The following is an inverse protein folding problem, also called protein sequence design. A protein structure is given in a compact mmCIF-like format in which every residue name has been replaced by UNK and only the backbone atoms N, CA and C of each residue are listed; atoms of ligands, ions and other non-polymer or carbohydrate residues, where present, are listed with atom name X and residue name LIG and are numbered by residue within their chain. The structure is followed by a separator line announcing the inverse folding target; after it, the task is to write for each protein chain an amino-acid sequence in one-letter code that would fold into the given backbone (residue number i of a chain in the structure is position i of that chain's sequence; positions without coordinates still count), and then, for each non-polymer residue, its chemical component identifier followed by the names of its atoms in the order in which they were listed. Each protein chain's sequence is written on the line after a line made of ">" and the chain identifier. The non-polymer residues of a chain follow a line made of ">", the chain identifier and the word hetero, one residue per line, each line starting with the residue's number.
data_IF_916868730561
#
_entry.id   IF_916868730561
#
_cell.length_a   1.000
_cell.length_b   1.000
_cell.length_c   1.000
_cell.angle_alpha   90.00
_cell.angle_beta   90.00
_cell.angle_gamma   90.00
#
_symmetry.space_group_name_H-M   'P 1'
#
loop_
_entity.id
_entity.type
_entity.pdbx_description
1 polymer ?
#
# COMPACT_ATOMS: atom_id res chain seq x y z
N UNK A 1 -48.64 3.68 16.25
CA UNK A 1 -48.48 3.65 17.85
C UNK A 1 -48.98 2.58 18.74
N UNK A 2 -48.37 1.33 18.23
CA UNK A 2 -49.10 0.08 19.36
C UNK A 2 -47.92 -0.73 18.99
N UNK A 3 -46.68 -1.08 18.68
CA UNK A 3 -45.79 -2.10 18.43
C UNK A 3 -44.82 -2.53 19.59
N UNK A 4 -44.82 -0.80 20.68
CA UNK A 4 -43.46 -1.41 21.65
C UNK A 4 -44.22 -1.71 22.81
N UNK A 5 -45.66 -1.61 22.93
CA UNK A 5 -46.49 -2.23 24.31
C UNK A 5 -46.33 -3.66 24.39
N UNK A 6 -45.95 -4.62 23.23
CA UNK A 6 -45.71 -5.75 23.43
C UNK A 6 -44.91 -6.45 23.78
N UNK A 7 -44.05 -5.79 23.77
CA UNK A 7 -42.45 -5.88 24.03
C UNK A 7 -42.05 -6.24 25.27
N UNK A 8 -42.69 -4.91 26.05
CA UNK A 8 -42.55 -4.77 27.35
C UNK A 8 -43.61 -5.69 28.21
N UNK A 9 -45.02 -5.74 27.25
CA UNK A 9 -45.39 -7.12 28.03
C UNK A 9 -44.68 -8.29 27.78
N UNK A 10 -44.20 -8.91 26.92
CA UNK A 10 -43.43 -10.22 26.45
C UNK A 10 -42.32 -10.32 28.01
N UNK A 11 -41.71 -9.32 27.88
CA UNK A 11 -40.62 -9.08 28.98
C UNK A 11 -41.28 -9.17 30.21
N UNK A 12 -41.95 -8.60 30.40
CA UNK A 12 -42.53 -8.40 32.16
C UNK A 12 -43.18 -9.93 32.37
N UNK A 13 -43.70 -10.48 31.34
CA UNK A 13 -44.75 -11.70 31.35
C UNK A 13 -43.54 -12.89 31.75
N UNK A 14 -42.32 -12.32 30.90
CA UNK A 14 -41.09 -13.97 30.87
C UNK A 14 -40.69 -13.29 32.87
N UNK A 15 -40.41 -11.84 33.50
CA UNK A 15 -39.45 -11.93 34.47
C UNK A 15 -40.53 -12.38 35.72
N UNK A 16 -42.53 -12.06 34.92
CA UNK A 16 -42.81 -12.47 36.40
C UNK A 16 -43.38 -13.90 36.34
N UNK A 17 -42.66 -15.10 35.33
CA UNK A 17 -42.78 -16.06 35.43
C UNK A 17 -41.85 -16.76 36.00
N UNK A 18 -40.24 -16.31 35.67
CA UNK A 18 -39.43 -16.46 36.61
C UNK A 18 -39.45 -15.81 37.75
N UNK A 19 -40.38 -14.86 38.13
CA UNK A 19 -40.48 -14.80 39.76
C UNK A 19 -41.29 -15.96 40.22
N UNK A 20 -42.08 -16.19 39.85
CA UNK A 20 -43.61 -16.96 40.58
C UNK A 20 -43.05 -18.61 40.78
N UNK A 21 -41.77 -18.99 39.40
CA UNK A 21 -40.97 -20.18 39.82
C UNK A 21 -39.74 -20.33 40.82
N UNK A 22 -39.67 -19.13 41.08
CA UNK A 22 -38.32 -18.74 42.43
C UNK A 22 -39.39 -19.75 43.13
N UNK A 23 -40.72 -18.48 43.44
CA UNK A 23 -41.37 -18.37 44.83
C UNK A 23 -41.62 -19.74 45.47
N UNK A 24 -42.09 -20.42 44.26
CA UNK A 24 -42.75 -22.10 44.03
C UNK A 24 -41.74 -22.74 44.81
N UNK A 25 -40.29 -22.99 44.04
CA UNK A 25 -38.75 -23.46 44.52
C UNK A 25 -38.46 -22.99 44.82
N UNK A 26 -37.99 -22.50 46.22
CA UNK A 26 -36.79 -21.70 46.73
C UNK A 26 -35.80 -22.59 46.80
N UNK A 27 -35.55 -23.82 46.76
CA UNK A 27 -34.60 -24.74 46.78
C UNK A 27 -33.92 -24.76 45.31
N UNK A 28 -34.22 -24.34 44.29
CA UNK A 28 -33.80 -24.18 43.10
C UNK A 28 -32.77 -23.70 43.20
N UNK A 29 -31.30 -24.83 42.80
CA UNK A 29 -30.11 -24.30 42.18
C UNK A 29 -29.73 -23.97 41.17
N UNK A 30 -29.76 -22.75 40.71
CA UNK A 30 -29.65 -22.25 39.17
C UNK A 30 -28.22 -22.70 39.11
N UNK A 31 -28.64 -23.92 38.17
CA UNK A 31 -27.35 -24.33 37.69
C UNK A 31 -26.55 -23.04 36.47
N UNK A 32 -25.09 -23.15 36.65
CA UNK A 32 -24.38 -22.21 35.83
C UNK A 32 -25.15 -22.65 34.13
N UNK A 33 -25.52 -23.84 33.96
CA UNK A 33 -26.13 -24.12 32.50
C UNK A 33 -27.55 -23.32 32.13
N UNK A 34 -28.69 -23.41 33.10
CA UNK A 34 -29.71 -22.92 33.21
C UNK A 34 -29.56 -20.93 32.42
N UNK A 35 -28.55 -20.18 33.33
CA UNK A 35 -27.94 -19.19 33.56
C UNK A 35 -27.92 -18.86 31.96
N UNK A 36 -26.53 -19.61 31.64
CA UNK A 36 -25.96 -19.54 30.09
C UNK A 36 -27.06 -19.68 29.16
N UNK A 37 -27.61 -20.53 29.30
CA UNK A 37 -29.16 -20.93 28.42
C UNK A 37 -30.19 -19.55 28.20
N UNK A 38 -30.37 -18.84 29.10
CA UNK A 38 -30.92 -18.03 29.25
C UNK A 38 -30.43 -16.68 28.76
N UNK A 39 -29.00 -16.49 28.91
CA UNK A 39 -28.65 -15.54 28.12
C UNK A 39 -28.06 -15.64 26.91
N UNK A 40 -28.05 -17.03 26.69
CA UNK A 40 -28.27 -16.95 24.64
C UNK A 40 -29.42 -17.60 24.28
N UNK A 41 -30.58 -17.44 25.08
CA UNK A 41 -32.14 -17.30 24.48
C UNK A 41 -32.25 -15.92 24.21
N UNK A 42 -31.54 -14.73 24.81
CA UNK A 42 -31.77 -13.56 24.75
C UNK A 42 -30.79 -12.75 23.89
N UNK A 43 -29.84 -13.26 23.81
CA UNK A 43 -28.98 -12.80 22.46
C UNK A 43 -29.89 -12.65 21.23
N UNK A 44 -30.38 -13.26 20.60
CA UNK A 44 -31.44 -12.84 19.20
C UNK A 44 -31.78 -11.71 19.27
N UNK A 45 -32.45 -11.31 20.38
CA UNK A 45 -33.03 -10.02 20.77
C UNK A 45 -32.76 -9.39 21.32
N UNK A 46 -31.20 -9.03 21.44
CA UNK A 46 -30.47 -7.96 21.71
C UNK A 46 -29.81 -7.40 20.28
N UNK A 47 -29.75 -8.09 19.88
CA UNK A 47 -29.51 -7.66 18.11
C UNK A 47 -30.50 -6.83 17.97
N UNK A 48 -31.61 -6.80 17.97
CA UNK A 48 -32.84 -5.84 17.59
C UNK A 48 -32.59 -5.00 18.52
N UNK A 49 -32.31 -4.73 19.38
CA UNK A 49 -31.98 -3.86 20.51
C UNK A 49 -31.08 -3.07 20.50
N UNK A 50 -30.09 -3.31 19.88
CA UNK A 50 -28.32 -2.64 19.09
C UNK A 50 -28.70 -2.40 17.65
N UNK A 51 -29.88 -2.96 16.95
CA UNK A 51 -30.12 -1.99 15.67
C UNK A 51 -31.43 -0.95 16.27
N UNK A 52 -31.89 -0.76 16.65
CA UNK A 52 -32.88 -0.22 17.01
C UNK A 52 -32.14 1.53 18.32
N UNK A 53 -31.08 0.37 18.64
CA UNK A 53 -29.73 1.76 19.69
C UNK A 53 -28.93 2.16 18.52
N UNK A 54 -29.90 2.79 16.94
CA UNK A 54 -29.28 3.34 16.03
C UNK A 54 -28.16 4.90 17.03
N UNK A 55 -26.54 4.06 17.08
CA UNK A 55 -25.88 4.85 17.33
C UNK A 55 -26.15 6.49 17.11
N UNK A 56 -26.10 7.39 17.81
CA UNK A 56 -26.58 8.81 17.97
C UNK A 56 -24.81 9.62 17.21
N UNK A 57 -24.72 9.30 15.64
CA UNK A 57 -24.27 10.88 15.27
C UNK A 57 -22.75 10.63 15.65
N UNK A 58 -21.89 9.98 16.63
CA UNK A 58 -20.51 10.24 16.57
C UNK A 58 -19.64 9.29 16.28
N UNK A 59 -19.97 8.28 16.13
CA UNK A 59 -19.29 6.89 15.16
C UNK A 59 -18.52 6.85 13.66
N UNK A 60 -19.65 7.79 13.29
CA UNK A 60 -19.67 7.95 12.06
C UNK A 60 -19.11 8.80 11.40
N UNK A 61 -19.19 10.22 11.89
CA UNK A 61 -18.61 11.27 11.97
C UNK A 61 -16.76 10.86 11.91
N UNK A 62 -16.66 10.32 12.83
CA UNK A 62 -14.72 9.62 13.72
C UNK A 62 -14.70 8.79 12.25
N UNK A 63 -15.36 7.64 11.81
CA UNK A 63 -14.78 7.12 11.22
C UNK A 63 -14.91 7.92 9.54
N UNK A 64 -15.69 8.34 9.48
CA UNK A 64 -15.52 9.66 7.78
C UNK A 64 -13.78 10.53 7.83
N UNK A 65 -14.06 11.10 9.33
CA UNK A 65 -12.91 12.00 9.64
C UNK A 65 -11.61 11.33 10.16
N UNK A 66 -11.34 9.69 10.23
CA UNK A 66 -10.22 9.23 9.82
C UNK A 66 -10.20 8.73 8.00
N UNK A 67 -11.37 8.57 7.53
CA UNK A 67 -10.95 7.70 5.75
C UNK A 67 -10.44 9.23 5.34
N UNK A 68 -10.67 10.40 5.58
CA UNK A 68 -10.20 11.74 5.16
C UNK A 68 -9.18 12.07 5.33
N UNK A 69 -8.55 11.74 6.79
CA UNK A 69 -7.29 11.86 6.99
C UNK A 69 -6.13 11.22 5.91
N UNK A 70 -7.05 9.43 6.29
CA UNK A 70 -6.24 8.56 5.14
C UNK A 70 -5.75 8.88 3.71
N UNK A 71 -7.15 9.78 2.96
CA UNK A 71 -7.00 9.95 1.48
C UNK A 71 -6.17 11.28 1.45
N UNK A 72 -5.92 11.81 2.43
CA UNK A 72 -5.10 13.34 2.29
C UNK A 72 -3.75 12.71 2.81
N UNK A 73 -3.58 11.85 3.78
CA UNK A 73 -2.17 11.40 3.99
C UNK A 73 -1.69 10.36 2.39
N UNK A 74 -2.57 9.71 2.29
CA UNK A 74 -1.99 8.85 0.80
C UNK A 74 -1.70 9.75 -0.17
N UNK A 75 -2.31 11.07 -0.64
CA UNK A 75 -2.38 11.50 -1.45
C UNK A 75 -0.83 12.55 -1.26
N UNK A 76 -0.64 13.12 -0.43
CA UNK A 76 0.78 13.41 0.26
C UNK A 76 1.57 12.59 -0.09
N UNK A 77 1.88 11.38 0.31
CA UNK A 77 2.66 10.03 0.28
C UNK A 77 3.01 10.05 -1.07
N UNK A 78 1.82 10.32 -2.76
CA UNK A 78 1.69 10.33 -3.42
C UNK A 78 2.68 10.90 -4.74
N UNK A 79 2.09 12.71 -3.94
CA UNK A 79 3.20 13.85 -4.29
C UNK A 79 4.50 13.80 -3.53
N UNK A 80 4.74 13.43 -2.21
CA UNK A 80 6.09 12.97 -2.20
C UNK A 80 6.98 12.02 -2.76
N UNK A 81 6.36 11.21 -3.20
CA UNK A 81 6.84 9.71 -3.90
C UNK A 81 7.07 10.31 -5.45
N UNK A 82 6.46 10.80 -6.04
CA UNK A 82 6.55 11.94 -7.50
C UNK A 82 7.82 12.84 -7.13
N UNK A 83 7.98 13.69 -5.98
CA UNK A 83 9.18 14.75 -5.96
C UNK A 83 10.25 14.20 -5.91
N UNK A 84 10.84 12.46 -5.00
CA UNK A 84 11.65 12.09 -5.06
C UNK A 84 12.00 11.44 -6.65
N UNK A 85 10.87 11.02 -7.12
CA UNK A 85 11.18 10.10 -8.08
C UNK A 85 11.53 11.51 -9.27
N UNK A 86 11.37 12.42 -9.23
CA UNK A 86 11.47 13.80 -9.86
C UNK A 86 13.11 14.21 -10.13
N UNK A 87 13.40 14.06 -8.87
CA UNK A 87 14.29 14.47 -8.36
C UNK A 87 15.65 13.90 -8.71
N UNK A 88 15.13 12.13 -8.28
CA UNK A 88 16.04 11.23 -8.70
C UNK A 88 16.36 11.01 -9.88
N UNK A 89 15.44 11.04 -10.60
CA UNK A 89 15.12 11.12 -12.08
C UNK A 89 16.84 11.87 -12.91
N UNK A 90 16.18 13.30 -12.32
CA UNK A 90 16.81 14.33 -13.19
C UNK A 90 18.41 14.72 -12.49
N UNK A 91 18.39 13.94 -10.77
CA UNK A 91 19.85 14.13 -10.69
C UNK A 91 20.99 13.84 -11.14
N UNK A 92 20.62 12.83 -12.23
CA UNK A 92 22.05 12.44 -13.15
C UNK A 92 21.87 13.22 -14.22
N UNK A 93 22.97 13.35 -14.38
CA UNK A 93 23.37 14.09 -16.05
C UNK A 93 22.71 13.13 -17.34
N UNK A 94 22.10 14.25 -18.08
CA UNK A 94 21.66 13.37 -19.54
C UNK A 94 22.50 12.50 -20.07
N UNK A 95 23.60 12.68 -20.17
CA UNK A 95 24.94 11.98 -20.55
C UNK A 95 25.12 10.97 -20.05
N UNK A 96 25.17 10.43 -18.68
CA UNK A 96 24.74 9.16 -17.84
C UNK A 96 24.07 8.34 -18.10
N UNK A 97 22.83 8.54 -17.99
CA UNK A 97 21.84 8.23 -18.14
C UNK A 97 21.83 7.42 -19.62
N UNK A 98 22.09 8.58 -20.54
CA UNK A 98 22.21 7.71 -21.84
C UNK A 98 23.36 6.82 -21.99
N UNK A 99 24.56 6.64 -21.39
CA UNK A 99 25.69 5.98 -21.27
C UNK A 99 24.37 4.26 -20.99
N UNK A 100 23.87 4.56 -19.07
CA UNK A 100 23.34 3.78 -18.99
C UNK A 100 22.05 2.95 -19.43
N UNK A 101 21.25 4.09 -20.28
CA UNK A 101 19.93 3.50 -21.46
C UNK A 101 20.41 2.39 -21.99
N UNK A 102 21.81 2.84 -23.01
CA UNK A 102 22.45 2.43 -24.30
C UNK A 102 22.80 1.21 -23.52
N UNK A 103 23.25 0.57 -22.56
CA UNK A 103 23.18 -0.57 -22.21
C UNK A 103 22.54 -1.32 -22.01
N UNK A 104 21.43 -0.97 -21.31
CA UNK A 104 19.86 -1.54 -21.28
C UNK A 104 19.47 -2.19 -22.41
N UNK A 105 19.29 -1.45 -23.49
CA UNK A 105 18.87 -1.78 -24.39
C UNK A 105 19.29 -2.75 -25.38
N UNK A 106 20.58 -2.26 -25.09
CA UNK A 106 21.71 -3.23 -26.06
C UNK A 106 21.90 -4.45 -25.64
N UNK A 107 22.06 -4.35 -24.53
CA UNK A 107 21.56 -6.21 -23.73
C UNK A 107 20.03 -6.87 -23.61
N UNK A 108 19.29 -6.02 -23.72
CA UNK A 108 17.86 -6.68 -24.00
C UNK A 108 17.41 -6.75 -25.61
N UNK A 109 18.11 -6.22 -26.34
CA UNK A 109 17.90 -6.06 -27.64
C UNK A 109 18.83 -7.24 -28.63
N UNK A 110 20.16 -7.88 -27.55
CA UNK A 110 20.95 -7.82 -28.19
C UNK A 110 21.79 -7.24 -28.89
N UNK A 111 21.97 -6.51 -28.84
CA UNK A 111 22.85 -5.18 -30.28
C UNK A 111 23.92 -4.68 -29.24
N UNK A 112 24.85 -4.29 -29.86
CA UNK A 112 26.23 -4.09 -29.76
C UNK A 112 26.17 -2.54 -28.75
N UNK A 113 27.15 -1.59 -27.95
CA UNK A 113 27.19 -0.84 -27.18
C UNK A 113 28.80 -0.79 -27.33
N UNK A 114 29.30 -0.04 -27.79
CA UNK A 114 30.71 0.19 -28.51
C UNK A 114 31.40 1.29 -27.12
N UNK A 115 32.10 0.65 -26.64
CA UNK A 115 33.01 1.28 -25.33
C UNK A 115 34.21 2.38 -26.27
N UNK A 116 34.18 3.37 -26.20
CA UNK A 116 35.37 4.38 -26.41
C UNK A 116 36.35 4.74 -25.68
N UNK A 117 37.34 4.05 -25.47
CA UNK A 117 38.52 4.49 -24.61
C UNK A 117 39.06 5.93 -24.36
N UNK A 118 38.37 6.86 -23.65
CA UNK A 118 39.04 8.20 -23.26
C UNK A 118 38.55 8.64 -21.89
N UNK A 119 39.28 9.34 -21.19
CA UNK A 119 39.19 9.22 -19.97
C UNK A 119 37.82 10.07 -19.37
N UNK A 120 36.48 10.54 -20.19
CA UNK A 120 35.63 10.95 -19.90
C UNK A 120 34.70 9.74 -19.98
N UNK A 121 34.73 9.16 -20.80
CA UNK A 121 34.06 7.69 -21.35
C UNK A 121 34.03 6.92 -19.73
N UNK A 122 35.80 6.40 -19.84
CA UNK A 122 35.97 5.52 -18.17
C UNK A 122 35.20 5.91 -16.97
N UNK A 123 35.16 7.73 -16.72
CA UNK A 123 35.04 8.00 -15.52
C UNK A 123 33.35 8.50 -15.58
N UNK A 124 32.81 8.34 -16.34
CA UNK A 124 31.00 8.11 -16.88
C UNK A 124 30.63 6.74 -16.63
N UNK A 125 31.39 5.55 -17.16
CA UNK A 125 31.58 4.25 -16.34
C UNK A 125 31.85 4.06 -15.16
N UNK A 126 32.53 4.56 -14.80
CA UNK A 126 33.29 4.73 -13.24
C UNK A 126 32.03 5.11 -11.97
N UNK A 127 31.43 6.53 -12.83
CA UNK A 127 30.20 6.95 -11.85
C UNK A 127 28.86 6.04 -11.61
N UNK A 128 28.75 5.51 -12.75
CA UNK A 128 27.78 4.63 -13.03
C UNK A 128 27.72 3.31 -12.00
N UNK A 129 29.29 2.93 -11.75
CA UNK A 129 29.43 1.81 -11.01
C UNK A 129 29.36 2.22 -9.85
N UNK A 130 29.77 2.91 -9.46
CA UNK A 130 30.25 4.08 -7.75
C UNK A 130 29.01 4.24 -7.52
N UNK A 131 27.69 4.33 -7.97
CA UNK A 131 26.44 4.84 -7.72
C UNK A 131 25.61 3.33 -8.08
N UNK A 132 26.47 2.38 -7.88
CA UNK A 132 25.70 1.35 -8.07
C UNK A 132 24.43 0.53 -9.17
N UNK A 133 24.93 1.60 -10.51
CA UNK A 133 23.66 1.09 -11.65
C UNK A 133 24.37 0.28 -12.40
N UNK A 134 25.83 -0.01 -12.59
CA UNK A 134 26.35 -1.10 -12.63
C UNK A 134 27.27 -2.39 -11.59
N UNK A 135 27.32 -3.06 -12.05
CA UNK A 135 27.93 -4.20 -11.48
C UNK A 135 29.71 -4.14 -11.14
N UNK A 136 30.16 -4.62 -10.14
CA UNK A 136 32.00 -4.30 -9.73
C UNK A 136 32.91 -4.67 -11.30
N UNK A 137 33.14 -3.69 -12.24
CA UNK A 137 33.86 -3.83 -13.57
C UNK A 137 35.56 -3.44 -12.95
N UNK A 138 36.18 -4.24 -13.46
CA UNK A 138 37.96 -3.64 -14.08
C UNK A 138 37.83 -2.58 -15.54
N UNK A 139 36.96 -1.84 -14.90
CA UNK A 139 36.79 -0.44 -16.23
C UNK A 139 38.03 -0.17 -17.14
N UNK A 140 38.67 0.43 -16.25
CA UNK A 140 39.94 0.47 -16.75
C UNK A 140 40.95 -0.40 -17.17
N UNK A 141 40.41 -1.97 -17.33
CA UNK A 141 40.85 -2.81 -18.36
C UNK A 141 40.24 -2.77 -19.13
N UNK A 142 39.16 -2.31 -19.78
CA UNK A 142 38.83 -2.72 -21.19
C UNK A 142 39.28 -2.24 -22.02
N UNK A 143 39.38 -2.20 -23.55
CA UNK A 143 40.12 -2.60 -24.43
C UNK A 143 39.15 -1.21 -25.42
N UNK A 144 39.39 -0.22 -26.33
CA UNK A 144 38.81 0.27 -27.20
C UNK A 144 38.05 0.02 -27.89
N UNK A 145 37.00 0.01 -28.28
CA UNK A 145 36.15 -1.08 -28.79
C UNK A 145 34.98 -2.13 -28.45
N UNK A 146 35.33 -2.31 -26.91
CA UNK A 146 35.11 -3.22 -26.33
C UNK A 146 33.25 -3.23 -26.47
N UNK A 147 32.34 -4.24 -26.37
CA UNK A 147 30.98 -4.36 -26.61
C UNK A 147 30.90 -4.45 -25.11
N UNK A 148 29.90 -3.26 -24.39
CA UNK A 148 30.15 -3.36 -23.15
C UNK A 148 28.51 -3.62 -23.17
N UNK A 149 27.64 -3.86 -24.11
CA UNK A 149 26.23 -5.16 -23.74
C UNK A 149 26.78 -6.63 -23.18
N UNK A 150 28.03 -6.95 -23.59
CA UNK A 150 28.66 -8.12 -23.16
C UNK A 150 29.30 -7.77 -22.28
N UNK A 151 30.09 -7.03 -21.84
CA UNK A 151 31.06 -7.39 -21.00
C UNK A 151 30.93 -6.28 -19.36
N UNK A 152 29.66 -6.13 -19.63
CA UNK A 152 28.87 -5.02 -18.47
C UNK A 152 27.74 -5.82 -17.82
N UNK A 153 27.10 -5.79 -16.62
CA UNK A 153 26.36 -6.09 -15.94
C UNK A 153 25.66 -5.17 -15.24
N UNK A 154 24.65 -4.69 -15.78
CA UNK A 154 23.65 -3.63 -15.10
C UNK A 154 22.40 -4.18 -13.71
N UNK A 155 22.97 -3.66 -12.54
CA UNK A 155 22.27 -4.10 -11.61
C UNK A 155 20.45 -3.98 -11.50
N UNK A 156 20.04 -4.35 -11.02
CA UNK A 156 18.76 -4.51 -10.81
C UNK A 156 18.33 -2.56 -10.44
N UNK A 157 18.99 -2.07 -9.79
CA UNK A 157 18.71 -0.44 -9.90
C UNK A 157 19.17 -0.07 -10.82
N UNK A 158 19.91 -0.01 -11.94
CA UNK A 158 20.45 0.09 -12.65
C UNK A 158 19.24 0.14 -14.09
N UNK A 159 18.78 -1.15 -14.43
CA UNK A 159 17.24 -1.44 -15.03
C UNK A 159 16.10 -0.47 -14.62
N UNK A 160 16.30 -0.63 -13.36
CA UNK A 160 15.06 -0.28 -12.76
C UNK A 160 14.73 1.65 -12.79
N UNK A 161 16.12 2.16 -12.52
CA UNK A 161 15.95 3.37 -12.93
C UNK A 161 16.27 4.01 -14.30
N UNK A 162 16.24 3.53 -15.86
CA UNK A 162 16.15 3.07 -16.87
C UNK A 162 14.76 3.33 -17.43
N UNK A 163 13.83 2.25 -16.71
CA UNK A 163 12.36 2.33 -16.62
C UNK A 163 11.68 3.75 -16.50
N UNK A 164 12.11 4.07 -14.95
CA UNK A 164 11.38 4.51 -14.01
C UNK A 164 11.87 6.46 -14.90
N UNK A 165 12.46 6.55 -15.20
CA UNK A 165 13.04 7.59 -15.62
C UNK A 165 12.14 7.99 -17.37
N UNK A 166 12.73 6.64 -18.08
CA UNK A 166 11.50 6.95 -19.54
C UNK A 166 10.43 7.32 -19.41
N UNK A 167 9.15 6.16 -18.31
CA UNK A 167 8.00 6.08 -17.66
C UNK A 167 7.59 7.67 -17.43
N UNK A 168 8.64 8.51 -16.66
CA UNK A 168 8.14 9.97 -16.22
C UNK A 168 8.57 11.15 -17.47
N UNK A 169 9.79 10.92 -18.26
CA UNK A 169 9.36 11.44 -19.80
C UNK A 169 8.64 10.94 -20.52
N UNK A 170 7.92 9.93 -20.37
CA UNK A 170 6.98 10.02 -21.60
C UNK A 170 5.53 10.59 -20.59
N UNK A 171 5.44 10.78 -19.35
CA UNK A 171 4.27 11.43 -18.95
C UNK A 171 4.28 12.69 -18.82
N UNK A 172 5.46 13.67 -18.70
CA UNK A 172 6.03 14.45 -18.73
C UNK A 172 5.39 15.32 -20.15
N UNK A 173 5.89 14.59 -21.30
CA UNK A 173 5.85 14.95 -22.55
C UNK A 173 4.14 15.00 -23.12
N UNK A 174 3.15 13.68 -22.59
CA UNK A 174 1.99 13.88 -22.77
C UNK A 174 0.99 15.08 -22.30
N UNK A 175 1.43 15.25 -20.73
CA UNK A 175 1.45 16.43 -20.36
C UNK A 175 1.26 17.77 -21.45
N UNK A 176 2.79 18.06 -21.65
CA UNK A 176 2.99 19.33 -22.38
C UNK A 176 2.06 19.15 -23.43
N UNK A 177 2.23 17.77 -24.38
CA UNK A 177 1.15 18.27 -25.67
C UNK A 177 -0.37 18.31 -25.75
N UNK A 178 -0.81 18.22 -24.26
CA UNK A 178 -2.09 18.80 -23.73
C UNK A 178 -2.40 19.63 -23.66
N UNK A 179 -1.57 20.78 -23.52
CA UNK A 179 -1.83 22.08 -23.46
C UNK A 179 -1.50 22.89 -24.83
#
# INVERSE_FOLDING_TARGET
>A
MRETTHIKFAISVVAANLLVAHLIWPDLSIDAITVVLAIVAILPWLATVLERATFPGGWEVVFREVKATVEEQQEQIEDQARIIDDLVIFSMAHWLFYHLRSIYYAQKAGTEYIFNKNDDFVDDLRFLRDNGYLEILGIRQLEDGTDLAKSVKLTPIGSYYVELREKREKEIQKAADKQ
#
